data_IF_348663231136
#
_entry.id   IF_348663231136
#
_cell.length_a   1.000
_cell.length_b   1.000
_cell.length_c   1.000
_cell.angle_alpha   90.00
_cell.angle_beta   90.00
_cell.angle_gamma   90.00
#
_symmetry.space_group_name_H-M   'P 1'
#
loop_
_entity.id
_entity.type
_entity.pdbx_description
1 polymer ?
#
# COMPACT_ATOMS: atom_id res chain seq x y z
N UNK A 1 -9.67 18.45 -14.66
CA UNK A 1 -9.05 18.02 -13.32
C UNK A 1 -8.03 17.31 -13.53
N UNK A 2 -7.28 17.05 -12.64
CA UNK A 2 -5.78 16.74 -13.01
C UNK A 2 -5.95 14.93 -13.06
N UNK A 3 -7.07 14.29 -12.33
CA UNK A 3 -7.36 12.87 -12.56
C UNK A 3 -8.58 12.74 -13.76
N UNK A 4 -9.20 13.75 -14.69
CA UNK A 4 -10.17 13.46 -15.31
C UNK A 4 -9.92 13.12 -16.80
N UNK A 5 -8.29 12.73 -17.65
CA UNK A 5 -8.17 12.26 -18.86
C UNK A 5 -9.06 11.21 -19.00
N UNK A 6 -9.35 11.34 -19.78
CA UNK A 6 -10.66 10.12 -20.64
C UNK A 6 -9.61 9.26 -21.95
N UNK A 7 -8.16 9.99 -22.27
CA UNK A 7 -7.51 9.14 -22.76
C UNK A 7 -6.86 8.20 -22.40
N UNK A 8 -6.63 7.60 -21.12
CA UNK A 8 -5.82 7.06 -20.41
C UNK A 8 -6.61 5.30 -20.79
N UNK A 9 -6.18 4.50 -21.58
CA UNK A 9 -6.49 3.41 -22.18
C UNK A 9 -7.25 2.50 -19.98
N UNK A 10 -8.38 1.66 -21.03
CA UNK A 10 -8.72 0.85 -19.44
C UNK A 10 -9.03 -0.53 -20.10
N UNK A 11 -8.29 -1.46 -19.54
CA UNK A 11 -8.12 -2.83 -19.05
C UNK A 11 -8.61 -3.87 -18.83
N UNK A 12 -9.26 -4.68 -19.08
CA UNK A 12 -9.62 -5.62 -18.20
C UNK A 12 -8.85 -6.26 -17.47
N UNK A 13 -8.07 -6.54 -16.30
CA UNK A 13 -7.26 -7.37 -15.63
C UNK A 13 -7.67 -8.27 -14.46
N UNK A 14 -7.22 -9.32 -14.10
CA UNK A 14 -7.48 -10.02 -13.28
C UNK A 14 -6.49 -9.62 -11.64
N UNK A 15 -6.96 -9.60 -10.37
CA UNK A 15 -5.75 -9.37 -9.81
C UNK A 15 -6.43 -10.10 -8.15
N UNK A 16 -4.87 -10.75 -8.15
CA UNK A 16 -4.38 -12.24 -6.89
C UNK A 16 -3.80 -11.32 -6.28
N UNK A 17 -3.67 -12.37 -4.81
CA UNK A 17 -2.97 -12.06 -3.92
C UNK A 17 -1.79 -13.37 -3.41
N UNK A 18 -1.01 -13.34 -2.78
CA UNK A 18 -0.50 -14.46 -2.13
C UNK A 18 0.96 -14.11 -0.83
N UNK A 19 0.62 -14.58 0.05
CA UNK A 19 1.79 -14.55 1.27
C UNK A 19 0.99 -14.70 2.72
N UNK A 20 1.66 -14.71 3.67
CA UNK A 20 1.11 -14.96 4.83
C UNK A 20 1.25 -13.58 5.67
N UNK A 21 0.84 -12.60 5.24
CA UNK A 21 1.49 -11.36 5.98
C UNK A 21 2.75 -11.38 7.32
N UNK A 22 3.24 -12.17 7.21
CA UNK A 22 4.47 -12.36 7.80
C UNK A 22 6.20 -12.20 7.34
N UNK A 23 5.54 -13.03 6.48
CA UNK A 23 7.46 -13.56 5.49
C UNK A 23 7.09 -12.34 4.15
N UNK A 24 5.97 -12.36 3.64
CA UNK A 24 6.12 -11.48 2.54
C UNK A 24 4.49 -11.52 2.15
N UNK A 25 4.20 -10.19 1.12
CA UNK A 25 2.64 -10.40 0.59
C UNK A 25 3.13 -10.05 -1.22
N UNK A 26 2.38 -10.19 -1.70
CA UNK A 26 2.56 -10.65 -3.05
C UNK A 26 1.46 -9.98 -4.08
N UNK A 27 0.66 -9.05 -4.53
CA UNK A 27 -0.42 -8.39 -5.56
C UNK A 27 0.08 -8.27 -6.75
N UNK A 28 -0.58 -9.68 -7.57
CA UNK A 28 -0.13 -9.47 -8.99
C UNK A 28 -1.33 -8.96 -9.78
N UNK A 29 -1.29 -8.38 -10.69
CA UNK A 29 -2.10 -7.75 -12.11
C UNK A 29 -1.69 -8.42 -13.23
N UNK A 30 -2.64 -8.95 -13.18
CA UNK A 30 -2.70 -9.54 -15.08
C UNK A 30 -3.92 -8.99 -16.14
N UNK A 31 -3.35 -8.72 -17.04
CA UNK A 31 -3.89 -8.28 -18.39
C UNK A 31 -3.82 -8.86 -19.26
N UNK A 32 -4.83 -8.37 -20.77
CA UNK A 32 -4.31 -8.87 -21.81
C UNK A 32 -2.77 -8.59 -22.49
N UNK A 33 -2.47 -7.71 -21.78
CA UNK A 33 -1.02 -6.69 -22.50
C UNK A 33 0.26 -6.92 -21.38
N UNK A 34 0.09 -6.60 -20.20
CA UNK A 34 0.76 -6.41 -18.75
C UNK A 34 0.55 -7.48 -17.69
N UNK A 35 1.68 -8.21 -17.24
CA UNK A 35 1.54 -8.71 -15.79
C UNK A 35 3.00 -7.69 -14.69
N UNK A 36 2.41 -7.33 -13.82
CA UNK A 36 2.42 -6.67 -13.03
C UNK A 36 2.66 -7.90 -11.77
N UNK A 37 3.76 -7.79 -11.12
CA UNK A 37 3.65 -8.57 -9.65
C UNK A 37 4.87 -7.22 -8.59
N UNK A 38 4.07 -7.21 -7.34
CA UNK A 38 4.37 -6.49 -6.12
C UNK A 38 4.98 -7.45 -5.20
N UNK A 39 6.22 -7.34 -4.60
CA UNK A 39 6.02 -8.33 -3.48
C UNK A 39 7.00 -7.90 -2.65
N UNK A 40 6.06 -7.55 -1.31
CA UNK A 40 6.86 -7.03 0.20
C UNK A 40 7.07 -7.94 1.06
N UNK A 41 8.57 -7.86 1.71
CA UNK A 41 9.33 -9.05 2.20
C UNK A 41 10.51 -8.16 3.55
N UNK A 42 10.44 -9.10 4.32
CA UNK A 42 11.36 -8.39 5.66
C UNK A 42 10.64 -7.18 6.25
N UNK A 43 9.32 -7.65 6.97
CA UNK A 43 8.68 -6.71 7.56
C UNK A 43 9.40 -6.19 8.81
N UNK A 44 9.00 -4.75 9.08
CA UNK A 44 9.59 -3.95 10.55
C UNK A 44 8.41 -4.22 11.11
N UNK A 45 8.27 -3.87 12.55
CA UNK A 45 7.30 -4.16 13.74
C UNK A 45 5.75 -3.14 13.22
N UNK A 46 4.65 -3.92 13.09
CA UNK A 46 3.47 -3.34 12.40
C UNK A 46 2.93 -2.26 13.40
N UNK A 47 2.26 -1.07 13.40
CA UNK A 47 2.01 0.10 14.04
C UNK A 47 0.60 0.33 13.76
N UNK A 48 0.21 0.98 14.70
CA UNK A 48 -1.48 1.54 14.02
C UNK A 48 -1.22 2.84 14.31
N UNK A 49 -1.81 3.88 13.13
CA UNK A 49 -1.55 4.72 12.89
C UNK A 49 -3.15 5.68 13.19
N UNK A 50 -2.91 6.71 14.31
CA UNK A 50 -4.83 7.39 14.86
C UNK A 50 -4.84 8.61 14.37
N UNK A 51 -5.33 9.05 13.51
CA UNK A 51 -6.39 10.38 13.48
C UNK A 51 -7.86 10.27 14.13
N UNK A 52 -7.79 11.52 15.20
CA UNK A 52 -9.11 11.52 15.36
C UNK A 52 -10.01 12.05 14.78
N UNK A 53 -11.30 11.65 15.14
CA UNK A 53 -12.93 12.37 14.26
C UNK A 53 -12.59 14.09 14.48
N UNK A 54 -12.58 14.42 13.39
CA UNK A 54 -12.56 16.18 13.43
C UNK A 54 -11.44 16.53 13.12
N UNK A 55 -9.99 15.40 13.16
CA UNK A 55 -8.73 16.02 13.38
C UNK A 55 -8.13 16.68 12.09
N UNK A 56 -8.86 16.38 11.01
CA UNK A 56 -8.41 16.27 9.39
C UNK A 56 -9.40 17.12 9.17
N UNK A 57 -9.45 18.45 8.79
CA UNK A 57 -10.34 19.49 7.65
C UNK A 57 -11.32 18.92 6.71
N UNK A 58 -12.29 18.78 7.10
CA UNK A 58 -13.19 18.53 5.95
C UNK A 58 -13.79 16.96 6.79
N UNK A 59 -13.27 16.07 7.18
CA UNK A 59 -13.39 14.91 7.86
C UNK A 59 -13.86 14.69 8.65
N UNK A 60 -15.03 14.48 9.26
CA UNK A 60 -15.97 14.19 9.79
C UNK A 60 -15.42 12.80 11.22
N UNK A 61 -15.35 11.69 10.27
CA UNK A 61 -14.87 10.60 10.89
C UNK A 61 -12.97 9.99 11.19
N UNK A 62 -12.54 9.76 12.44
CA UNK A 62 -11.73 9.35 12.70
C UNK A 62 -11.07 7.98 12.08
N UNK A 63 -9.66 7.53 11.82
CA UNK A 63 -9.54 5.96 11.09
C UNK A 63 -8.40 5.67 12.16
N UNK A 64 -8.31 4.15 12.43
CA UNK A 64 -7.61 3.64 13.01
C UNK A 64 -7.00 3.06 11.65
N UNK A 65 -5.44 3.16 11.48
CA UNK A 65 -4.78 2.03 10.23
C UNK A 65 -3.63 1.28 10.08
N UNK A 66 -3.79 0.44 10.04
CA UNK A 66 -2.83 -0.81 10.83
C UNK A 66 -2.14 -0.76 9.76
N UNK A 67 -0.67 -0.32 9.50
CA UNK A 67 0.71 -0.25 8.41
C UNK A 67 1.42 -1.47 9.01
N UNK A 68 2.27 -2.12 8.22
CA UNK A 68 3.20 -3.59 8.40
C UNK A 68 4.55 -2.63 7.52
N UNK A 69 5.25 -1.65 7.81
CA UNK A 69 6.49 -1.49 6.82
C UNK A 69 7.36 -2.90 6.38
N UNK A 70 7.88 -2.37 4.94
CA UNK A 70 8.53 -3.58 4.72
C UNK A 70 9.55 -2.74 4.18
N UNK A 71 11.15 -3.36 4.38
CA UNK A 71 12.24 -2.87 4.81
C UNK A 71 12.41 -2.94 2.92
N UNK A 72 12.27 -3.82 2.03
CA UNK A 72 12.63 -4.64 0.72
C UNK A 72 10.93 -4.94 0.54
N UNK A 73 11.12 -4.22 -0.99
CA UNK A 73 10.14 -4.59 -2.11
C UNK A 73 10.64 -4.91 -3.59
N UNK A 74 9.97 -5.86 -3.88
CA UNK A 74 10.50 -6.11 -5.36
C UNK A 74 9.08 -5.50 -6.32
N UNK A 75 8.84 -4.66 -7.44
CA UNK A 75 8.60 -5.30 -8.46
C UNK A 75 8.80 -5.62 -9.57
N UNK A 76 8.06 -6.26 -10.24
CA UNK A 76 8.23 -7.04 -11.66
C UNK A 76 7.61 -6.93 -12.65
N UNK A 77 7.67 -6.19 -13.48
CA UNK A 77 7.13 -6.13 -14.90
C UNK A 77 7.72 -7.43 -16.00
N UNK A 78 5.96 -7.56 -16.66
CA UNK A 78 6.07 -8.47 -17.84
C UNK A 78 7.52 -9.63 -17.42
N UNK A 79 7.92 -10.21 -16.49
CA UNK A 79 9.04 -10.91 -15.92
C UNK A 79 10.29 -10.07 -15.79
N UNK A 80 10.25 -8.85 -16.02
CA UNK A 80 11.59 -8.19 -15.72
C UNK A 80 11.53 -7.74 -14.12
N UNK A 81 12.39 -7.30 -13.36
CA UNK A 81 12.43 -6.71 -12.16
C UNK A 81 13.42 -5.29 -12.34
N UNK A 82 12.19 -4.52 -11.65
CA UNK A 82 12.77 -3.28 -12.30
C UNK A 82 13.69 -2.77 -11.03
N UNK A 83 14.45 -1.70 -11.33
CA UNK A 83 15.26 -1.03 -10.29
C UNK A 83 15.13 -0.25 -8.96
N UNK A 84 15.02 -0.66 -8.23
CA UNK A 84 14.70 0.41 -7.01
C UNK A 84 14.89 -0.59 -5.88
N UNK A 85 14.85 0.60 -4.66
CA UNK A 85 14.67 0.06 -3.57
C UNK A 85 13.54 0.53 -2.33
N UNK A 86 12.97 0.58 -1.48
CA UNK A 86 12.51 1.03 -0.22
C UNK A 86 13.35 1.78 0.33
N UNK A 87 13.12 3.36 0.57
CA UNK A 87 13.86 3.72 1.59
C UNK A 87 13.53 4.08 2.89
N UNK A 88 14.19 4.22 4.14
CA UNK A 88 13.52 4.34 5.22
C UNK A 88 13.02 5.66 5.45
N UNK A 89 11.66 5.81 6.17
CA UNK A 89 10.79 7.05 6.88
C UNK A 89 10.38 7.05 8.22
N UNK A 90 10.32 7.73 8.36
CA UNK A 90 9.01 8.20 9.94
C UNK A 90 7.94 8.44 9.25
N UNK A 91 6.85 7.77 10.03
CA UNK A 91 5.47 7.72 10.06
C UNK A 91 4.81 8.36 11.49
N UNK A 92 5.09 9.69 11.64
CA UNK A 92 4.76 10.13 12.82
C UNK A 92 5.90 9.90 14.16
N UNK A 93 6.22 9.78 15.24
CA UNK A 93 6.82 8.70 15.92
C UNK A 93 7.11 7.41 15.50
N UNK A 94 6.84 6.78 14.74
CA UNK A 94 6.94 5.68 13.81
C UNK A 94 8.16 5.40 12.82
N UNK A 95 8.67 4.37 13.45
CA UNK A 95 9.57 4.06 12.02
C UNK A 95 9.08 3.00 10.91
N UNK A 96 9.28 3.58 9.61
CA UNK A 96 8.89 3.06 8.45
C UNK A 96 9.51 2.88 6.85
N UNK A 97 9.28 2.77 6.05
CA UNK A 97 9.47 2.96 4.96
C UNK A 97 8.92 3.58 3.76
N UNK A 98 9.38 3.75 2.87
CA UNK A 98 8.55 4.17 1.38
C UNK A 98 7.68 2.68 0.84
N UNK A 99 7.67 1.96 1.44
CA UNK A 99 6.84 0.67 1.42
C UNK A 99 6.73 -0.16 2.36
N UNK A 100 4.59 -0.25 2.30
CA UNK A 100 3.98 0.00 3.86
C UNK A 100 2.85 -0.60 2.91
N UNK A 101 2.31 -1.94 3.46
CA UNK A 101 0.93 -2.72 3.70
C UNK A 101 0.17 -1.72 4.58
N UNK A 102 -0.47 -0.99 3.78
CA UNK A 102 -1.99 -0.35 4.84
C UNK A 102 -2.93 -1.90 5.08
N UNK A 103 -2.95 -2.86 5.84
CA UNK A 103 -3.25 -3.69 6.00
C UNK A 103 -5.17 -3.39 6.61
N UNK A 104 -5.07 -2.42 7.63
CA UNK A 104 -6.90 -2.57 7.68
C UNK A 104 -6.94 -1.37 7.97
N UNK A 105 -7.94 -0.47 8.03
CA UNK A 105 -9.17 0.69 8.65
C UNK A 105 -10.32 0.42 9.39
N UNK A 106 -9.62 1.00 10.15
CA UNK A 106 -11.31 1.42 11.10
C UNK A 106 -11.68 2.54 11.14
N UNK A 107 -12.71 2.60 10.82
CA UNK A 107 -13.45 4.19 10.77
C UNK A 107 -14.72 4.35 12.10
N UNK A 108 -14.35 5.63 12.55
CA UNK A 108 -15.37 5.39 14.00
C UNK A 108 -15.51 7.45 14.12
N UNK A 109 -16.79 7.33 14.24
CA UNK A 109 -17.69 9.27 14.60
C UNK A 109 -17.16 9.25 16.20
N UNK A 110 -17.05 10.69 16.89
CA UNK A 110 -17.19 11.17 17.55
C UNK A 110 -17.87 10.68 18.95
N UNK A 111 -17.72 10.27 19.45
CA UNK A 111 -18.49 9.72 20.62
C UNK A 111 -18.83 11.04 21.68
#
# INVERSE_FOLDING_TARGET
>A
PEFADQSIPVISAIFERDGDGQNYWTETVDSAEESIELTWHDFAEPFVLRAEPGSVPGRAHGVYSCFVPARQAQLTVNGQVASGRPFPEQRGDKESSTAVLAWSETWVLAR
#
